data_IF_383527544895
#
_entry.id   IF_383527544895
#
_cell.length_a   1.000
_cell.length_b   1.000
_cell.length_c   1.000
_cell.angle_alpha   90.00
_cell.angle_beta   90.00
_cell.angle_gamma   90.00
#
_symmetry.space_group_name_H-M   'P 1'
#
loop_
_entity.id
_entity.type
_entity.pdbx_description
1 polymer ?
#
# COMPACT_ATOMS: atom_id res chain seq x y z
N UNK A 1 32.64 -3.27 3.72
CA UNK A 1 32.98 -2.37 2.52
C UNK A 1 34.22 -2.32 2.09
N UNK A 2 35.50 -2.83 3.48
CA UNK A 2 36.36 -1.97 3.27
C UNK A 2 37.34 -0.83 2.97
N UNK A 3 36.03 0.24 3.42
CA UNK A 3 36.59 1.43 3.20
C UNK A 3 36.77 1.67 4.93
N UNK A 4 37.82 2.81 4.54
CA UNK A 4 38.43 3.26 5.93
C UNK A 4 38.08 4.60 6.15
N UNK A 5 37.90 5.09 7.58
CA UNK A 5 37.32 6.46 7.72
C UNK A 5 38.37 7.01 9.23
N UNK A 6 38.80 8.01 9.24
CA UNK A 6 39.55 8.16 10.25
C UNK A 6 38.19 8.68 11.04
N UNK A 7 38.61 8.77 13.12
CA UNK A 7 37.60 8.63 13.93
C UNK A 7 37.94 10.24 13.94
N UNK A 8 36.86 10.30 15.15
CA UNK A 8 36.35 11.99 15.63
C UNK A 8 37.20 12.66 16.48
N UNK A 9 38.30 12.02 16.97
CA UNK A 9 39.45 12.44 17.65
C UNK A 9 40.70 13.21 16.94
N UNK A 10 40.80 12.34 15.24
CA UNK A 10 41.66 12.76 14.13
C UNK A 10 41.30 14.01 13.07
N UNK A 11 39.58 13.69 13.31
CA UNK A 11 38.75 14.88 12.58
C UNK A 11 37.57 14.64 12.78
N UNK A 12 36.50 15.90 13.21
CA UNK A 12 35.37 16.13 13.02
C UNK A 12 35.13 16.24 11.53
N UNK A 13 34.01 15.53 10.93
CA UNK A 13 33.61 15.63 9.93
C UNK A 13 32.32 16.91 9.53
N UNK A 14 32.25 17.77 8.34
CA UNK A 14 31.55 17.92 8.01
C UNK A 14 29.87 17.79 7.97
N UNK A 15 29.31 16.85 7.31
CA UNK A 15 28.21 15.80 7.48
C UNK A 15 27.55 15.82 8.82
N UNK A 16 28.54 15.42 9.44
CA UNK A 16 27.60 14.79 10.89
C UNK A 16 27.20 16.37 11.53
N UNK A 17 28.11 17.62 11.47
CA UNK A 17 27.76 18.72 11.79
C UNK A 17 26.10 19.17 10.96
N UNK A 18 26.28 19.16 9.94
CA UNK A 18 24.93 19.08 9.40
C UNK A 18 24.07 18.30 9.45
N UNK A 19 23.76 17.37 9.35
CA UNK A 19 22.86 16.19 10.41
C UNK A 19 22.45 16.65 12.11
N UNK A 20 23.45 17.26 12.77
CA UNK A 20 23.20 17.67 14.07
C UNK A 20 22.14 18.78 13.98
N UNK A 21 22.61 19.84 13.25
CA UNK A 21 21.86 20.68 13.19
C UNK A 21 20.37 20.47 12.66
N UNK A 22 20.27 20.05 11.50
CA UNK A 22 18.67 19.27 11.35
C UNK A 22 18.11 18.48 11.63
N UNK A 23 18.90 17.64 13.10
CA UNK A 23 18.03 16.20 13.80
C UNK A 23 18.00 17.49 15.37
N UNK A 24 18.37 18.59 15.36
CA UNK A 24 18.22 19.31 16.76
C UNK A 24 16.63 20.15 16.19
N UNK A 25 16.86 20.59 14.66
CA UNK A 25 15.74 21.61 14.59
C UNK A 25 14.32 20.40 14.16
N UNK A 26 14.25 19.01 13.73
CA UNK A 26 13.76 18.44 13.86
C UNK A 26 12.85 18.16 15.23
N UNK A 27 13.99 17.91 16.04
CA UNK A 27 13.62 17.50 17.59
C UNK A 27 12.46 18.35 17.97
N UNK A 28 13.00 19.98 18.26
CA UNK A 28 12.10 21.21 18.45
C UNK A 28 10.80 20.68 17.64
N UNK A 29 10.99 20.65 16.19
CA UNK A 29 9.60 20.56 15.47
C UNK A 29 8.47 19.78 16.40
N UNK A 30 9.21 18.16 16.72
CA UNK A 30 8.28 17.04 17.35
C UNK A 30 7.81 17.60 18.31
N UNK A 31 8.32 18.19 19.44
CA UNK A 31 7.85 18.85 20.73
C UNK A 31 7.19 19.54 20.47
N UNK A 32 7.13 20.56 19.14
CA UNK A 32 5.52 21.89 19.41
C UNK A 32 5.06 20.82 19.10
N UNK A 33 4.92 20.14 18.32
CA UNK A 33 3.74 18.83 17.83
C UNK A 33 2.88 18.28 18.89
N UNK A 34 4.40 17.75 20.19
CA UNK A 34 3.38 17.30 21.36
C UNK A 34 2.59 18.61 22.32
N UNK A 35 2.97 19.19 21.97
CA UNK A 35 2.30 20.27 22.75
C UNK A 35 1.24 21.19 22.72
N UNK A 36 1.16 20.69 21.28
CA UNK A 36 -0.27 21.32 20.26
C UNK A 36 -1.45 20.51 20.42
N UNK A 37 -2.40 21.28 20.86
CA UNK A 37 -4.17 20.66 21.11
C UNK A 37 -4.53 20.13 19.64
N UNK A 38 -4.94 21.70 18.82
CA UNK A 38 -5.33 21.97 17.62
C UNK A 38 -5.47 20.58 16.29
N UNK A 39 -5.85 19.90 15.71
CA UNK A 39 -5.62 18.57 14.88
C UNK A 39 -5.10 19.16 13.84
N UNK A 40 -5.55 20.30 13.06
CA UNK A 40 -5.37 20.99 12.13
C UNK A 40 -3.72 21.53 12.35
N UNK A 41 -3.45 21.96 13.15
CA UNK A 41 -1.90 22.40 13.34
C UNK A 41 -0.97 21.63 13.66
N UNK A 42 -1.48 20.16 14.54
CA UNK A 42 -1.09 18.96 14.45
C UNK A 42 -0.51 18.52 13.08
N UNK A 43 -1.72 18.58 12.02
CA UNK A 43 -1.01 18.09 10.82
C UNK A 43 -0.17 18.72 9.99
N UNK A 44 0.08 20.16 10.15
CA UNK A 44 0.88 20.87 9.57
C UNK A 44 2.28 21.05 10.14
N UNK A 45 2.22 20.98 11.71
CA UNK A 45 3.24 20.52 12.35
C UNK A 45 3.93 18.91 11.69
N UNK A 46 3.34 17.69 11.84
CA UNK A 46 3.73 16.28 10.86
C UNK A 46 4.56 16.85 9.98
N UNK A 47 3.49 17.94 8.77
CA UNK A 47 4.22 17.85 7.56
C UNK A 47 5.73 18.44 7.88
N UNK A 48 5.82 19.87 9.12
CA UNK A 48 6.89 20.24 8.98
C UNK A 48 8.22 19.55 9.43
N UNK A 49 7.77 18.14 10.31
CA UNK A 49 9.02 17.45 10.96
C UNK A 49 9.13 16.17 9.62
N UNK A 50 8.29 15.79 8.95
CA UNK A 50 8.63 15.04 7.95
C UNK A 50 9.24 15.46 6.91
N UNK A 51 9.21 17.32 6.35
CA UNK A 51 10.74 17.89 5.38
C UNK A 51 11.69 17.77 5.89
N UNK A 52 11.95 17.78 7.27
CA UNK A 52 13.33 18.58 8.04
C UNK A 52 13.77 16.56 7.99
N UNK A 53 12.91 15.39 8.12
CA UNK A 53 13.65 14.38 8.05
C UNK A 53 13.79 13.85 6.62
N UNK A 54 12.91 14.34 5.50
CA UNK A 54 13.64 14.18 4.17
C UNK A 54 15.08 14.87 3.69
N UNK A 55 14.88 16.18 4.56
CA UNK A 55 16.11 16.73 4.11
C UNK A 55 17.35 16.00 4.63
N UNK A 56 17.44 16.07 6.10
CA UNK A 56 18.70 14.49 6.36
C UNK A 56 18.52 13.49 5.50
N UNK A 57 17.55 12.93 5.55
CA UNK A 57 18.11 11.57 4.66
C UNK A 57 18.49 12.09 3.20
N UNK A 58 18.38 13.04 2.64
CA UNK A 58 18.98 13.65 1.66
C UNK A 58 20.40 13.86 1.19
N UNK A 59 20.67 14.53 2.93
CA UNK A 59 22.59 14.66 2.73
C UNK A 59 23.06 13.10 2.67
N UNK A 60 22.65 12.05 3.37
CA UNK A 60 22.78 10.60 3.06
C UNK A 60 22.51 10.39 0.94
N UNK A 61 21.43 10.90 0.71
CA UNK A 61 21.18 10.32 -0.59
C UNK A 61 22.28 11.28 -1.52
N UNK A 62 22.65 12.50 -1.44
CA UNK A 62 23.48 12.96 -1.84
C UNK A 62 25.13 12.54 -2.40
N UNK A 63 25.48 11.76 -1.44
CA UNK A 63 26.70 11.16 -1.11
C UNK A 63 26.53 9.95 -2.29
N UNK A 64 25.44 9.41 -2.72
CA UNK A 64 25.20 8.43 -3.13
C UNK A 64 24.94 8.96 -4.67
N UNK A 65 24.40 10.25 -5.59
CA UNK A 65 24.08 10.62 -6.58
C UNK A 65 24.92 10.59 -7.37
N UNK A 66 25.22 9.57 -8.01
CA UNK A 66 26.26 9.59 -9.45
C UNK A 66 25.95 10.64 -10.61
N UNK A 67 24.73 10.91 -11.03
CA UNK A 67 24.46 12.53 -11.27
C UNK A 67 24.12 13.48 -10.48
N UNK A 68 25.28 14.53 -10.18
CA UNK A 68 24.87 15.13 -8.97
C UNK A 68 26.99 15.55 -8.86
N UNK A 69 26.95 16.91 -7.81
CA UNK A 69 27.94 17.41 -7.93
C UNK A 69 29.09 16.82 -6.90
N UNK A 70 28.85 15.81 -6.30
CA UNK A 70 30.00 15.81 -4.96
C UNK A 70 29.71 14.40 -5.03
N UNK A 71 29.67 13.23 -5.95
CA UNK A 71 29.38 11.96 -5.27
C UNK A 71 30.54 11.26 -4.52
N UNK A 72 30.56 10.45 -3.57
CA UNK A 72 31.06 9.61 -2.51
C UNK A 72 30.51 8.79 -2.52
N UNK A 73 30.64 7.54 -3.06
CA UNK A 73 30.03 5.87 -2.81
C UNK A 73 30.47 5.36 -1.83
N UNK A 74 31.45 5.58 -1.64
CA UNK A 74 31.86 4.83 -0.41
C UNK A 74 31.36 5.17 0.87
N UNK A 75 30.78 6.40 1.00
CA UNK A 75 30.26 6.80 2.44
C UNK A 75 28.45 6.18 2.30
N UNK A 76 28.36 6.01 0.90
CA UNK A 76 26.78 5.71 0.87
C UNK A 76 26.98 3.93 0.69
N UNK A 77 27.68 3.44 0.42
CA UNK A 77 27.91 1.91 0.62
C UNK A 77 28.28 1.50 2.21
N UNK A 78 28.82 1.91 2.73
CA UNK A 78 29.29 1.98 4.65
C UNK A 78 27.80 2.12 4.99
N UNK A 79 27.10 3.45 4.84
CA UNK A 79 25.91 3.48 5.58
C UNK A 79 24.98 2.13 5.43
N UNK A 80 24.68 1.89 3.95
CA UNK A 80 23.94 0.36 4.08
C UNK A 80 24.43 -0.57 4.49
N UNK A 81 25.87 -0.70 4.55
CA UNK A 81 26.51 -1.77 5.38
C UNK A 81 25.98 -1.93 6.89
N UNK A 82 26.63 -0.86 7.51
CA UNK A 82 25.87 -0.55 8.59
C UNK A 82 24.95 -0.81 9.18
N UNK A 83 24.09 -0.13 8.19
CA UNK A 83 22.41 -0.21 8.57
C UNK A 83 22.37 -1.87 8.24
N UNK A 84 22.52 -2.91 7.43
CA UNK A 84 22.17 -4.21 7.70
C UNK A 84 22.92 -4.66 8.26
N UNK A 85 24.09 -4.40 9.04
CA UNK A 85 24.93 -5.28 10.21
C UNK A 85 24.03 -4.65 11.88
N UNK A 86 23.77 -3.49 11.32
CA UNK A 86 22.75 -3.35 12.66
C UNK A 86 21.72 -4.17 13.18
N UNK A 87 20.70 -4.24 12.24
CA UNK A 87 19.50 -4.96 11.90
C UNK A 87 19.92 -6.86 12.33
N UNK A 88 20.87 -7.30 11.97
CA UNK A 88 21.42 -8.39 12.00
C UNK A 88 22.03 -8.90 13.53
N UNK A 89 22.49 -7.79 14.04
CA UNK A 89 22.72 -7.64 15.40
C UNK A 89 21.69 -7.73 16.07
N UNK A 90 20.70 -6.63 15.79
CA UNK A 90 19.19 -6.42 16.53
C UNK A 90 18.32 -7.62 16.83
N UNK A 91 18.52 -8.66 15.24
CA UNK A 91 17.57 -9.81 15.33
C UNK A 91 18.50 -10.83 16.38
N UNK A 92 19.33 -11.02 16.05
CA UNK A 92 20.38 -11.74 17.08
C UNK A 92 20.35 -12.07 18.23
N UNK A 93 20.23 -10.59 18.49
CA UNK A 93 20.13 -10.56 20.31
C UNK A 93 18.78 -10.64 20.64
N UNK A 94 17.86 -9.98 20.06
CA UNK A 94 16.27 -10.47 20.62
C UNK A 94 16.10 -11.92 20.71
N UNK A 95 16.39 -12.72 19.37
CA UNK A 95 15.83 -13.81 19.54
C UNK A 95 17.43 -15.02 20.60
N UNK A 96 18.27 -14.39 20.77
CA UNK A 96 19.23 -15.34 22.07
C UNK A 96 18.70 -14.43 23.06
N UNK A 97 18.39 -13.71 23.93
CA UNK A 97 18.02 -12.82 25.02
C UNK A 97 16.51 -13.15 25.50
N UNK A 98 15.65 -13.34 24.71
CA UNK A 98 14.27 -13.95 24.88
C UNK A 98 13.51 -15.50 24.45
N UNK A 99 14.30 -16.11 25.46
CA UNK A 99 14.14 -17.24 24.80
C UNK A 99 12.91 -17.64 25.89
N UNK A 100 12.29 -19.18 26.05
CA UNK A 100 11.41 -19.55 26.77
C UNK A 100 11.80 -19.71 28.40
N UNK A 101 10.95 -18.93 29.08
CA UNK A 101 11.35 -18.58 30.41
C UNK A 101 12.43 -17.51 30.92
N UNK A 102 13.17 -16.50 29.57
CA UNK A 102 12.92 -15.41 30.36
C UNK A 102 12.35 -14.64 30.79
N UNK A 103 12.94 -13.44 31.47
CA UNK A 103 11.99 -12.34 32.27
C UNK A 103 11.45 -12.88 33.39
N UNK A 104 12.09 -13.81 34.27
CA UNK A 104 11.53 -14.45 35.30
C UNK A 104 9.88 -15.19 34.58
N UNK A 105 9.82 -15.81 33.97
CA UNK A 105 8.97 -16.21 32.99
C UNK A 105 8.12 -15.73 31.95
N UNK A 106 8.38 -14.65 32.33
CA UNK A 106 7.14 -13.50 31.48
C UNK A 106 7.29 -13.81 29.81
N UNK A 107 8.31 -14.73 29.29
CA UNK A 107 8.21 -15.31 28.12
C UNK A 107 7.66 -16.44 27.95
N UNK A 108 6.67 -16.90 27.57
CA UNK A 108 6.21 -18.11 27.33
C UNK A 108 6.71 -18.97 26.42
N UNK A 109 7.83 -18.34 25.11
CA UNK A 109 7.85 -18.87 24.22
C UNK A 109 9.57 -18.06 23.50
N UNK A 110 9.78 -18.67 22.66
CA UNK A 110 11.31 -18.02 21.96
C UNK A 110 10.91 -16.96 20.97
N UNK A 111 11.49 -16.20 21.78
CA UNK A 111 11.44 -14.96 20.34
C UNK A 111 11.71 -14.89 19.19
N UNK A 112 11.03 -14.93 18.48
CA UNK A 112 11.28 -14.82 16.83
C UNK A 112 10.81 -13.69 16.42
N UNK A 113 12.16 -12.90 14.86
CA UNK A 113 11.58 -11.91 14.08
C UNK A 113 10.88 -12.43 12.91
N UNK A 114 9.60 -12.11 12.86
CA UNK A 114 8.89 -12.47 11.97
C UNK A 114 9.27 -11.43 10.37
N UNK A 115 9.64 -10.17 10.71
CA UNK A 115 10.00 -9.49 9.72
C UNK A 115 11.19 -8.54 9.83
N UNK A 116 11.21 -7.99 9.12
CA UNK A 116 12.42 -6.74 9.10
C UNK A 116 12.53 -5.73 7.49
N UNK A 117 12.26 -4.68 7.93
CA UNK A 117 12.39 -3.76 6.72
C UNK A 117 13.04 -2.49 7.34
N UNK A 118 14.45 -2.21 6.74
CA UNK A 118 15.85 -1.25 6.55
C UNK A 118 15.98 -0.55 7.93
N UNK A 119 15.14 -0.21 9.11
CA UNK A 119 15.11 0.16 9.97
C UNK A 119 14.24 -0.17 11.60
N UNK A 120 13.82 -1.30 11.02
CA UNK A 120 12.92 -1.52 11.83
C UNK A 120 12.73 -3.48 11.92
N UNK A 121 12.47 -4.02 13.60
CA UNK A 121 12.36 -5.30 13.72
C UNK A 121 10.76 -5.74 13.96
N UNK A 122 10.31 -6.85 13.61
CA UNK A 122 8.96 -7.33 13.92
C UNK A 122 9.05 -7.96 14.89
N UNK A 123 8.98 -8.16 16.32
CA UNK A 123 9.10 -9.75 16.92
C UNK A 123 7.77 -9.74 17.42
N UNK A 124 7.97 -11.49 17.39
CA UNK A 124 6.92 -12.44 18.01
C UNK A 124 6.96 -12.89 19.13
N UNK A 125 6.83 -12.34 20.58
CA UNK A 125 7.26 -12.76 22.05
C UNK A 125 6.54 -13.77 22.20
N UNK A 126 5.33 -14.64 21.44
CA UNK A 126 4.85 -15.61 22.25
C UNK A 126 3.62 -15.66 22.71
N UNK A 127 3.60 -14.06 23.58
CA UNK A 127 2.13 -13.68 24.52
C UNK A 127 0.87 -13.60 24.24
N UNK A 128 0.02 -13.27 24.80
CA UNK A 128 -1.48 -13.49 24.68
C UNK A 128 -2.04 -12.29 24.31
N UNK A 129 -1.65 -11.36 25.14
CA UNK A 129 -2.10 -10.20 24.90
C UNK A 129 -1.52 -8.89 24.87
N UNK A 130 -1.98 -7.73 24.41
CA UNK A 130 -1.36 -6.12 23.69
C UNK A 130 -0.30 -6.13 24.70
N UNK A 131 -1.00 -6.15 26.07
CA UNK A 131 -0.24 -5.32 27.29
C UNK A 131 1.23 -5.90 27.77
N UNK A 132 0.70 -7.06 27.88
CA UNK A 132 2.73 -7.94 28.03
C UNK A 132 3.62 -8.07 26.84
N UNK A 133 3.17 -7.93 25.54
CA UNK A 133 3.89 -7.84 24.36
C UNK A 133 4.59 -5.98 24.55
N UNK A 134 3.78 -5.28 24.80
CA UNK A 134 4.17 -4.21 24.86
C UNK A 134 5.18 -3.13 26.20
N UNK A 135 5.22 -4.59 27.64
CA UNK A 135 5.91 -4.28 28.15
C UNK A 135 7.59 -4.76 27.49
N UNK A 136 7.16 -5.79 27.15
CA UNK A 136 8.66 -6.91 26.46
C UNK A 136 9.23 -6.56 25.29
N UNK A 137 8.17 -5.93 24.77
CA UNK A 137 8.59 -4.77 23.78
C UNK A 137 9.70 -3.34 24.17
N UNK A 138 9.06 -3.20 24.94
CA UNK A 138 9.85 -1.59 25.53
C UNK A 138 11.42 -1.97 26.36
N UNK A 139 11.13 -3.07 26.81
CA UNK A 139 12.00 -4.00 27.63
C UNK A 139 13.40 -4.21 26.53
N UNK A 140 13.05 -4.89 25.43
CA UNK A 140 13.36 -5.38 24.90
C UNK A 140 14.28 -4.22 23.87
N UNK A 141 13.80 -2.82 23.46
CA UNK A 141 14.06 -1.86 22.65
C UNK A 141 15.09 -0.86 23.42
N UNK A 142 14.94 -0.65 25.11
CA UNK A 142 15.99 -0.33 25.96
C UNK A 142 17.56 -1.25 26.10
N UNK A 143 16.96 -2.73 26.47
CA UNK A 143 18.26 -3.36 26.58
C UNK A 143 18.96 -3.60 25.18
N UNK A 144 18.62 -3.83 24.33
CA UNK A 144 19.51 -3.66 22.36
C UNK A 144 20.21 -2.44 22.48
N UNK A 145 19.44 -1.32 22.64
CA UNK A 145 20.07 0.14 22.82
C UNK A 145 21.52 -0.05 23.34
N UNK A 146 21.49 -0.49 24.27
CA UNK A 146 22.88 -0.82 25.39
C UNK A 146 24.18 -1.00 24.24
N UNK A 147 23.64 -1.46 23.39
CA UNK A 147 24.56 -2.43 22.25
C UNK A 147 25.33 -1.84 21.27
N UNK A 148 24.65 -0.68 20.93
CA UNK A 148 24.86 0.73 20.02
C UNK A 148 25.79 1.69 20.72
N UNK A 149 26.55 2.31 19.82
CA UNK A 149 27.21 3.56 20.16
C UNK A 149 26.15 4.67 20.07
N UNK A 150 26.23 5.81 21.07
CA UNK A 150 25.08 6.80 20.77
C UNK A 150 25.90 7.38 20.12
N UNK A 151 24.92 8.27 19.36
CA UNK A 151 23.59 8.47 19.53
C UNK A 151 22.46 7.08 18.50
N UNK A 152 23.04 5.61 18.42
CA UNK A 152 21.65 5.39 18.17
C UNK A 152 21.18 4.62 19.69
N UNK A 153 19.98 4.38 18.96
CA UNK A 153 18.89 3.79 20.02
C UNK A 153 17.88 3.64 19.10
N UNK A 154 17.43 2.47 19.65
CA UNK A 154 15.85 1.68 19.47
C UNK A 154 15.68 2.10 20.15
N UNK A 155 13.68 2.19 19.50
CA UNK A 155 12.69 3.05 20.34
C UNK A 155 11.20 1.48 20.60
N UNK A 156 10.47 1.31 21.40
CA UNK A 156 9.56 0.54 21.03
C UNK A 156 8.41 1.77 20.44
N UNK A 157 7.94 0.92 19.00
CA UNK A 157 6.54 2.21 18.73
C UNK A 157 5.36 1.39 18.57
N UNK A 158 5.16 0.31 18.55
CA UNK A 158 3.76 -0.60 18.75
C UNK A 158 3.65 -1.27 18.80
N UNK A 159 2.36 -2.13 18.96
CA UNK A 159 2.46 -3.56 18.57
C UNK A 159 1.06 -3.65 17.91
N UNK A 160 1.01 -4.93 17.18
CA UNK A 160 0.14 -5.37 15.85
C UNK A 160 -0.23 -6.50 16.55
N UNK A 161 -1.67 -6.38 16.87
CA UNK A 161 -2.99 -7.64 16.97
C UNK A 161 -4.26 -7.36 16.31
N UNK A 162 -4.83 -7.78 15.44
CA UNK A 162 -3.73 -9.37 14.57
C UNK A 162 -3.15 -8.80 13.93
N UNK A 163 -2.20 -9.31 13.29
CA UNK A 163 -0.91 -8.74 12.19
C UNK A 163 -1.07 -9.97 11.07
N UNK A 164 -1.15 -9.07 9.78
CA UNK A 164 -0.68 -10.29 8.48
C UNK A 164 -0.18 -9.64 7.25
N UNK A 165 1.04 -10.31 7.45
CA UNK A 165 2.50 -10.46 6.58
C UNK A 165 1.75 -11.49 5.33
N UNK A 166 2.11 -10.40 4.19
CA UNK A 166 1.42 -10.61 2.94
C UNK A 166 3.08 -11.15 2.24
N UNK A 167 3.64 -9.85 1.94
CA UNK A 167 5.11 -10.41 1.16
C UNK A 167 5.71 -9.19 2.03
N UNK A 168 6.99 -8.89 1.43
CA UNK A 168 7.99 -7.80 1.45
C UNK A 168 7.60 -6.39 1.30
N UNK A 169 7.51 -5.45 2.16
CA UNK A 169 7.05 -4.20 1.93
C UNK A 169 5.05 -4.33 1.70
N UNK A 170 4.75 -5.34 2.24
CA UNK A 170 3.15 -5.43 1.98
C UNK A 170 2.61 -6.52 3.32
N UNK A 171 1.88 -5.67 3.99
CA UNK A 171 1.27 -5.64 5.41
C UNK A 171 0.31 -5.45 5.76
N UNK A 172 -0.63 -5.76 6.40
CA UNK A 172 -1.80 -5.11 7.17
C UNK A 172 -1.47 -5.90 9.04
N UNK A 173 -2.24 -4.54 9.97
CA UNK A 173 -2.68 -5.18 11.04
C UNK A 173 -3.07 -3.87 11.99
N UNK A 174 -3.80 -4.42 12.97
CA UNK A 174 -4.55 -3.55 13.74
C UNK A 174 -3.24 -2.47 14.77
N UNK A 175 -3.25 -1.17 14.67
CA UNK A 175 -2.51 -0.99 15.40
C UNK A 175 -2.44 -0.17 16.85
N UNK A 176 -1.90 -0.49 17.31
CA UNK A 176 -1.81 -0.13 19.11
C UNK A 176 -0.28 0.56 20.10
N UNK A 177 -0.73 1.81 20.30
CA UNK A 177 0.19 2.19 20.63
C UNK A 177 -0.31 2.41 22.19
N UNK A 178 -1.80 1.88 22.70
CA UNK A 178 -2.21 1.84 24.06
C UNK A 178 -2.66 0.16 24.29
N UNK A 179 -2.42 -0.46 25.25
CA UNK A 179 -3.30 -1.95 25.11
C UNK A 179 -4.67 -2.08 25.19
N UNK A 180 -5.75 -0.66 25.59
CA UNK A 180 -6.59 -1.17 25.50
C UNK A 180 -7.50 -1.14 24.35
N UNK A 181 -7.13 -0.48 23.47
CA UNK A 181 -7.64 -0.14 22.09
C UNK A 181 -6.80 0.26 21.16
N UNK A 182 -7.51 -0.52 19.73
CA UNK A 182 -6.56 -0.05 18.69
C UNK A 182 -6.93 1.09 17.70
N UNK A 183 -5.29 1.74 17.43
CA UNK A 183 -5.60 3.39 16.86
C UNK A 183 -6.04 3.01 15.43
N UNK A 184 -5.66 2.21 15.10
CA UNK A 184 -6.50 2.68 13.53
C UNK A 184 -6.07 0.85 12.96
N UNK A 185 -6.52 0.33 11.85
CA UNK A 185 -6.01 0.00 10.62
C UNK A 185 -4.89 0.08 9.97
N UNK A 186 -3.45 -0.70 10.27
CA UNK A 186 -2.27 0.27 9.39
C UNK A 186 -1.83 -0.74 8.33
N UNK A 187 -2.38 -0.25 7.06
CA UNK A 187 -1.66 -0.79 5.53
C UNK A 187 -0.61 -0.07 4.62
N UNK A 188 0.30 -1.52 5.08
CA UNK A 188 1.61 -0.58 4.01
C UNK A 188 1.66 -1.50 2.90
N UNK A 189 1.81 -0.52 1.79
CA UNK A 189 2.23 -1.72 -0.07
C UNK A 189 1.30 -2.13 -0.32
N UNK A 190 -0.36 -1.92 0.65
CA UNK A 190 -1.27 -2.95 -0.02
C UNK A 190 -1.98 -2.08 -0.85
N UNK A 191 -2.83 -2.25 -1.85
CA UNK A 191 -4.14 -1.86 -2.87
C UNK A 191 -4.42 -0.69 -2.63
N UNK A 192 -4.75 -0.71 -0.84
CA UNK A 192 -5.76 0.18 -0.16
C UNK A 192 -4.92 1.51 -0.20
N UNK A 193 -3.83 1.71 0.03
CA UNK A 193 -3.19 3.00 0.22
C UNK A 193 -2.43 3.18 -1.36
N UNK A 194 -2.62 2.50 -2.34
CA UNK A 194 -1.68 2.65 -3.79
C UNK A 194 -3.06 3.62 -4.89
N UNK A 195 -2.60 4.44 -5.01
CA UNK A 195 -3.19 5.53 -6.02
C UNK A 195 -3.09 5.56 -7.91
N UNK A 196 -2.87 4.04 -7.88
CA UNK A 196 -3.24 3.49 -9.57
C UNK A 196 -4.16 2.39 -9.68
N UNK A 197 -4.77 2.13 -8.78
CA UNK A 197 -6.17 1.01 -8.89
C UNK A 197 -6.89 2.25 -8.55
N UNK A 198 -8.21 1.76 -9.57
CA UNK A 198 -9.57 1.71 -8.86
C UNK A 198 -10.29 2.45 -7.23
N UNK A 199 -10.69 3.01 -7.28
CA UNK A 199 -11.40 3.65 -5.77
C UNK A 199 -12.13 1.81 -5.45
N UNK A 200 -13.16 0.99 -5.91
CA UNK A 200 -13.61 0.13 -5.80
C UNK A 200 -12.75 -0.98 -4.96
N UNK A 201 -11.47 -1.22 -5.46
CA UNK A 201 -10.49 -2.14 -5.06
C UNK A 201 -10.22 -1.99 -3.73
N UNK A 202 -10.02 -0.23 -3.27
CA UNK A 202 -8.94 -0.06 -1.91
C UNK A 202 -10.50 0.00 -1.36
N UNK A 203 -11.60 0.18 -1.49
CA UNK A 203 -13.12 0.37 -0.11
C UNK A 203 -13.04 -0.92 -0.05
N UNK A 204 -13.33 -1.93 -1.13
CA UNK A 204 -13.47 -3.09 -1.17
C UNK A 204 -12.15 -4.37 -0.06
N UNK A 205 -11.33 -3.87 -0.47
CA UNK A 205 -10.32 -4.83 0.49
C UNK A 205 -10.00 -3.49 1.68
N UNK A 206 -10.33 -2.78 2.27
CA UNK A 206 -10.68 -1.78 3.77
C UNK A 206 -12.02 -2.57 4.54
N UNK A 207 -12.85 -2.41 3.64
CA UNK A 207 -13.93 -3.62 4.15
C UNK A 207 -13.72 -4.78 4.55
N UNK A 208 -13.18 -5.58 3.57
CA UNK A 208 -12.70 -7.23 3.92
C UNK A 208 -11.71 -7.12 5.03
N UNK A 209 -10.83 -6.14 5.07
CA UNK A 209 -9.48 -5.92 6.59
C UNK A 209 -10.39 -6.14 7.47
N UNK A 210 -11.27 -4.92 7.68
CA UNK A 210 -11.96 -4.71 8.81
C UNK A 210 -12.65 -5.95 9.70
N UNK A 211 -13.78 -6.20 8.29
CA UNK A 211 -14.12 -7.72 9.01
C UNK A 211 -12.85 -8.85 9.05
N UNK A 212 -12.15 -8.95 8.69
CA UNK A 212 -11.14 -9.94 8.99
C UNK A 212 -10.35 -9.68 10.21
N UNK A 213 -10.39 -8.54 10.05
CA UNK A 213 -9.08 -7.88 11.63
C UNK A 213 -9.45 -7.26 12.94
N UNK A 214 -11.24 -7.03 12.64
CA UNK A 214 -12.00 -6.39 14.33
C UNK A 214 -12.77 -7.33 14.14
N UNK A 215 -13.95 -7.88 13.05
CA UNK A 215 -14.89 -8.60 13.29
C UNK A 215 -14.39 -10.03 13.82
N UNK A 216 -13.28 -10.30 13.16
CA UNK A 216 -13.14 -11.60 13.24
C UNK A 216 -14.08 -12.79 12.36
N UNK A 217 -14.32 -12.46 11.35
CA UNK A 217 -15.05 -13.21 10.48
C UNK A 217 -15.06 -13.04 8.86
N UNK A 218 -14.09 -14.23 8.66
CA UNK A 218 -13.83 -14.41 7.81
C UNK A 218 -14.88 -14.69 6.05
N UNK A 219 -15.87 -15.62 6.83
CA UNK A 219 -17.22 -16.08 6.21
C UNK A 219 -17.87 -14.42 5.78
N UNK A 220 -18.09 -13.28 6.62
CA UNK A 220 -18.60 -12.24 6.57
C UNK A 220 -17.68 -11.49 5.82
N UNK A 221 -16.67 -11.72 5.33
CA UNK A 221 -15.52 -10.79 4.76
C UNK A 221 -15.57 -11.53 2.81
N UNK A 222 -15.97 -12.84 2.63
CA UNK A 222 -16.18 -13.29 1.75
C UNK A 222 -17.29 -13.36 1.08
N UNK A 223 -18.34 -13.07 1.78
CA UNK A 223 -19.34 -12.80 1.37
C UNK A 223 -19.87 -11.66 1.20
N UNK A 224 -19.56 -10.69 1.54
CA UNK A 224 -18.97 -8.86 1.28
C UNK A 224 -18.58 -9.01 -0.24
N UNK A 225 -17.29 -9.56 -0.23
CA UNK A 225 -15.89 -9.59 -1.67
C UNK A 225 -17.37 -10.39 -2.69
N UNK A 226 -17.91 -11.47 -2.59
CA UNK A 226 -18.74 -12.20 -3.56
C UNK A 226 -20.34 -11.22 -3.99
N UNK A 227 -20.78 -10.38 -3.19
CA UNK A 227 -21.72 -9.74 -3.47
C UNK A 227 -20.83 -8.50 -3.82
N UNK A 228 -20.26 -7.78 -3.80
CA UNK A 228 -19.11 -6.35 -4.74
C UNK A 228 -19.25 -7.41 -6.00
N UNK A 229 -18.97 -8.22 -6.42
CA UNK A 229 -18.36 -9.27 -7.36
C UNK A 229 -19.49 -9.45 -8.18
N UNK A 230 -20.55 -9.81 -7.59
CA UNK A 230 -22.02 -9.72 -8.23
C UNK A 230 -22.77 -8.50 -8.64
N UNK A 231 -22.24 -7.30 -7.82
CA UNK A 231 -22.77 -5.92 -8.24
C UNK A 231 -21.88 -5.37 -9.33
N UNK A 232 -20.51 -5.78 -9.70
CA UNK A 232 -19.90 -5.24 -10.71
C UNK A 232 -20.45 -6.06 -12.02
N UNK A 233 -20.81 -6.95 -11.50
CA UNK A 233 -20.79 -7.90 -13.25
C UNK A 233 -22.55 -7.90 -13.45
N UNK A 234 -23.24 -7.30 -12.71
CA UNK A 234 -24.34 -6.77 -12.80
C UNK A 234 -24.52 -5.07 -13.17
N UNK A 235 -23.53 -4.49 -13.81
CA UNK A 235 -23.13 -3.21 -14.27
C UNK A 235 -24.69 -2.22 -12.83
N UNK A 236 -23.89 -2.56 -11.62
CA UNK A 236 -24.66 -1.99 -10.37
C UNK A 236 -23.71 -0.96 -9.51
N UNK A 237 -22.47 -0.71 -9.87
CA UNK A 237 -21.61 0.01 -9.66
C UNK A 237 -20.95 1.32 -10.49
N UNK A 238 -21.04 2.08 -9.56
CA UNK A 238 -20.88 3.91 -9.97
C UNK A 238 -19.51 3.80 -10.60
N UNK A 239 -19.62 4.46 -12.14
CA UNK A 239 -18.23 4.88 -13.01
C UNK A 239 -17.28 5.57 -11.83
N UNK A 240 -17.15 6.03 -11.23
CA UNK A 240 -16.36 6.58 -10.50
C UNK A 240 -15.32 5.58 -9.16
N UNK A 241 -16.19 4.81 -9.22
CA UNK A 241 -15.49 3.47 -8.21
C UNK A 241 -14.46 3.14 -9.23
N UNK A 242 -14.48 2.89 -10.20
CA UNK A 242 -13.66 2.44 -11.79
C UNK A 242 -12.58 3.16 -12.31
N UNK A 243 -12.98 4.61 -11.97
CA UNK A 243 -11.80 5.61 -12.64
C UNK A 243 -10.20 4.68 -11.73
N UNK A 244 -9.27 4.69 -12.98
CA UNK A 244 -8.39 4.41 -12.91
C UNK A 244 -7.14 5.54 -13.04
N UNK A 245 -6.40 6.51 -12.50
CA UNK A 245 -5.32 7.63 -12.52
C UNK A 245 -3.87 7.36 -12.65
N UNK A 246 -3.18 7.73 -13.68
CA UNK A 246 -2.08 7.42 -14.08
C UNK A 246 -1.15 9.21 -14.22
N UNK A 247 0.02 8.94 -13.74
CA UNK A 247 0.62 10.11 -13.97
C UNK A 247 1.58 9.91 -15.37
N UNK A 248 1.67 11.42 -16.25
CA UNK A 248 1.90 11.26 -17.37
C UNK A 248 3.49 11.71 -17.42
N UNK A 249 4.64 10.82 -17.50
CA UNK A 249 5.92 11.15 -16.55
C UNK A 249 6.62 11.60 -17.57
N UNK A 250 6.61 11.19 -19.09
CA UNK A 250 7.06 11.32 -20.37
C UNK A 250 6.35 11.45 -21.41
N UNK A 251 6.49 12.06 -22.50
CA UNK A 251 5.92 12.51 -24.10
C UNK A 251 5.59 11.07 -24.48
N UNK A 252 4.54 10.42 -25.03
CA UNK A 252 4.22 9.37 -26.08
C UNK A 252 5.32 8.76 -26.25
N UNK A 253 6.37 9.66 -26.72
CA UNK A 253 7.65 9.13 -28.08
C UNK A 253 8.74 7.98 -27.27
N UNK A 254 8.68 8.88 -25.59
CA UNK A 254 9.81 8.52 -24.99
C UNK A 254 9.64 7.41 -23.81
N UNK A 255 8.39 6.61 -24.26
CA UNK A 255 7.69 5.60 -23.11
C UNK A 255 8.28 3.93 -24.62
N UNK A 256 9.24 2.91 -23.34
CA UNK A 256 9.61 2.11 -24.70
C UNK A 256 8.35 0.50 -24.69
N UNK A 257 7.23 0.98 -23.85
CA UNK A 257 5.96 0.32 -23.94
C UNK A 257 5.19 0.88 -24.10
N UNK A 258 3.92 0.24 -24.83
CA UNK A 258 2.48 1.58 -25.10
C UNK A 258 2.23 1.42 -23.39
N UNK A 259 1.41 2.40 -23.27
CA UNK A 259 0.53 2.28 -21.73
C UNK A 259 -0.62 2.95 -22.21
N UNK A 260 -1.68 2.43 -21.23
CA UNK A 260 -2.84 2.97 -21.29
C UNK A 260 -3.02 4.16 -21.40
N UNK A 261 -2.47 4.97 -20.10
CA UNK A 261 -3.03 6.97 -20.00
C UNK A 261 -2.31 7.91 -20.84
N UNK A 262 -1.44 7.11 -22.08
CA UNK A 262 0.00 7.65 -22.48
C UNK A 262 -0.93 7.49 -24.18
N UNK A 263 -1.38 6.28 -24.25
CA UNK A 263 -2.17 6.52 -25.71
C UNK A 263 -3.70 7.08 -25.51
N UNK A 264 -4.29 7.00 -24.55
CA UNK A 264 -5.40 7.74 -24.12
C UNK A 264 -5.33 9.39 -24.28
N UNK A 265 -4.04 9.67 -23.59
CA UNK A 265 -3.73 11.20 -23.87
C UNK A 265 -2.93 11.63 -25.55
N UNK A 266 -2.71 10.84 -26.08
CA UNK A 266 -2.38 11.11 -27.28
C UNK A 266 -3.96 11.38 -28.15
N UNK A 267 -4.85 10.00 -27.47
CA UNK A 267 -6.29 10.21 -28.37
C UNK A 267 -7.36 11.32 -27.64
N UNK A 268 -6.97 11.89 -26.81
CA UNK A 268 -7.86 13.17 -26.32
C UNK A 268 -7.28 13.97 -26.32
N UNK A 269 -5.87 14.23 -27.32
CA UNK A 269 -5.12 15.23 -27.74
C UNK A 269 -5.47 15.51 -29.24
N UNK A 270 -6.00 14.40 -29.75
CA UNK A 270 -6.09 14.46 -31.58
C UNK A 270 -8.27 14.56 -31.53
N UNK A 271 -8.28 14.76 -30.35
CA UNK A 271 -10.11 14.98 -30.22
C UNK A 271 -10.39 16.31 -29.89
N UNK A 272 -9.73 17.05 -29.66
CA UNK A 272 -9.27 18.00 -28.57
C UNK A 272 -8.01 18.58 -27.96
N UNK A 273 -7.44 19.07 -28.55
CA UNK A 273 -6.12 19.83 -27.98
C UNK A 273 -5.94 20.60 -27.02
N UNK A 274 -7.27 21.51 -27.03
CA UNK A 274 -7.58 22.10 -25.36
C UNK A 274 -7.61 22.09 -24.24
N UNK A 275 -7.98 20.36 -23.94
CA UNK A 275 -8.43 19.98 -23.15
C UNK A 275 -7.66 18.72 -22.76
N UNK A 276 -7.05 18.08 -23.49
CA UNK A 276 -5.46 16.69 -23.37
C UNK A 276 -4.56 17.41 -21.74
N UNK A 277 -4.35 16.35 -21.05
CA UNK A 277 -3.23 16.42 -20.03
C UNK A 277 -2.41 16.58 -20.86
N UNK A 278 -1.62 17.65 -20.24
CA UNK A 278 0.03 17.51 -20.11
C UNK A 278 0.77 16.57 -19.20
N UNK A 279 1.93 17.11 -19.47
CA UNK A 279 3.08 16.35 -19.37
C UNK A 279 2.84 16.63 -16.96
N UNK A 280 3.50 15.85 -16.51
CA UNK A 280 3.08 16.38 -15.01
C UNK A 280 1.67 15.73 -14.41
N UNK A 281 0.49 15.98 -15.69
CA UNK A 281 -0.96 15.64 -15.02
C UNK A 281 -1.14 14.04 -14.79
N UNK A 282 -2.68 13.61 -13.65
CA UNK A 282 -2.59 12.77 -14.25
C UNK A 282 -4.13 12.25 -14.86
N UNK A 283 -4.03 11.58 -15.49
CA UNK A 283 -4.81 11.06 -16.75
C UNK A 283 -5.55 10.13 -16.31
N UNK A 284 -7.28 10.41 -15.84
CA UNK A 284 -7.89 9.32 -15.19
C UNK A 284 -8.59 9.09 -16.62
N UNK A 285 -8.94 7.68 -16.24
CA UNK A 285 -9.36 6.57 -17.12
C UNK A 285 -10.41 5.57 -16.73
N UNK A 286 -10.98 4.45 -17.52
CA UNK A 286 -11.72 3.94 -17.27
C UNK A 286 -11.44 2.61 -18.71
N UNK A 287 -11.14 1.36 -18.09
CA UNK A 287 -11.29 -0.25 -19.24
C UNK A 287 -13.02 -0.32 -19.86
N UNK A 288 -13.25 0.40 -21.32
CA UNK A 288 -14.37 -0.15 -21.64
C UNK A 288 -13.84 -1.49 -22.67
N UNK A 289 -15.07 -2.26 -22.36
CA UNK A 289 -15.29 -3.41 -23.31
C UNK A 289 -15.16 -3.22 -25.03
N UNK A 290 -14.15 -4.29 -25.43
CA UNK A 290 -13.91 -4.41 -26.77
C UNK A 290 -13.89 -6.12 -27.00
N UNK A 291 -13.60 -6.05 -29.06
CA UNK A 291 -13.57 -7.40 -28.99
C UNK A 291 -12.53 -8.38 -28.27
N UNK A 292 -12.47 -9.49 -28.22
CA UNK A 292 -11.54 -10.75 -27.61
C UNK A 292 -10.47 -9.89 -28.59
N UNK A 293 -9.26 -10.63 -27.21
CA UNK A 293 -7.74 -9.99 -27.60
C UNK A 293 -7.29 -8.43 -27.78
N UNK A 294 -8.00 -7.16 -27.53
CA UNK A 294 -8.07 -5.93 -28.02
C UNK A 294 -6.81 -5.88 -26.65
N UNK A 295 -5.84 -5.18 -26.90
CA UNK A 295 -4.94 -4.81 -25.61
C UNK A 295 -5.35 -3.73 -24.67
N UNK A 296 -5.13 -3.64 -23.10
CA UNK A 296 -5.92 -2.86 -22.70
C UNK A 296 -5.34 -1.83 -22.76
N UNK A 297 -4.53 -0.97 -22.94
CA UNK A 297 -3.97 0.41 -24.07
C UNK A 297 -4.76 1.07 -24.73
N UNK A 298 -5.68 0.00 -25.20
CA UNK A 298 -6.41 1.16 -26.39
C UNK A 298 -7.73 0.95 -25.74
N UNK A 299 -7.91 0.05 -25.11
CA UNK A 299 -9.59 0.07 -24.31
C UNK A 299 -9.70 1.28 -22.94
N UNK A 300 -8.19 2.02 -22.86
CA UNK A 300 -8.24 3.12 -21.93
C UNK A 300 -9.35 4.18 -22.72
N UNK A 301 -10.65 4.80 -22.13
CA UNK A 301 -11.78 5.78 -22.39
C UNK A 301 -11.39 6.71 -21.41
N UNK A 302 -11.59 7.84 -21.76
CA UNK A 302 -12.02 9.36 -20.93
C UNK A 302 -13.38 9.22 -19.84
N UNK A 303 -13.60 9.12 -18.84
CA UNK A 303 -14.90 8.64 -18.19
C UNK A 303 -16.18 9.85 -18.57
N UNK A 304 -16.09 11.28 -19.08
CA UNK A 304 -16.65 11.65 -19.56
C UNK A 304 -16.74 11.31 -20.73
N UNK A 305 -15.99 10.83 -21.97
CA UNK A 305 -16.58 10.91 -22.94
C UNK A 305 -17.06 9.06 -22.80
N UNK A 306 -17.09 8.45 -22.13
CA UNK A 306 -17.88 6.94 -21.62
C UNK A 306 -18.90 7.13 -21.31
N UNK A 307 -19.55 8.27 -20.39
CA UNK A 307 -20.32 8.94 -20.03
C UNK A 307 -21.63 8.91 -20.59
N UNK A 308 -21.34 9.83 -21.80
CA UNK A 308 -21.83 11.25 -23.13
C UNK A 308 -21.95 9.77 -23.69
N UNK A 309 -21.34 9.16 -24.39
CA UNK A 309 -21.77 7.96 -25.62
C UNK A 309 -22.18 6.71 -24.82
N UNK A 310 -22.50 6.78 -23.35
CA UNK A 310 -22.97 5.21 -23.19
C UNK A 310 -22.00 4.30 -23.33
N UNK A 311 -20.87 4.60 -23.36
CA UNK A 311 -19.79 3.23 -23.62
C UNK A 311 -19.94 2.07 -22.94
N UNK A 312 -20.07 0.72 -22.94
CA UNK A 312 -19.98 -0.20 -22.10
C UNK A 312 -18.64 -0.56 -21.64
N UNK A 313 -18.43 -0.90 -19.81
CA UNK A 313 -17.28 -1.01 -19.02
C UNK A 313 -17.30 -2.41 -19.45
N UNK A 314 -15.60 -2.75 -19.43
CA UNK A 314 -15.21 -4.00 -19.67
C UNK A 314 -15.29 -4.84 -17.49
N UNK A 315 -16.25 -5.38 -17.25
CA UNK A 315 -15.99 -5.78 -16.26
C UNK A 315 -15.39 -7.17 -15.99
N UNK A 316 -14.67 -7.75 -16.57
CA UNK A 316 -14.14 -8.98 -16.64
C UNK A 316 -12.63 -8.28 -16.24
N UNK A 317 -12.03 -7.79 -16.90
CA UNK A 317 -11.24 -6.92 -16.66
C UNK A 317 -11.45 -6.15 -14.86
N UNK A 318 -11.87 -5.57 -14.71
CA UNK A 318 -12.39 -5.35 -13.29
C UNK A 318 -12.14 -6.29 -12.56
N UNK A 319 -12.99 -7.42 -12.67
CA UNK A 319 -13.14 -8.65 -11.92
C UNK A 319 -11.40 -9.14 -11.85
N UNK A 320 -10.81 -9.75 -12.56
CA UNK A 320 -9.41 -10.31 -12.55
C UNK A 320 -8.37 -9.73 -12.50
N UNK A 321 -8.50 -8.46 -13.24
CA UNK A 321 -7.37 -7.66 -13.12
C UNK A 321 -7.37 -6.90 -11.67
N UNK A 322 -8.07 -6.24 -11.37
CA UNK A 322 -8.58 -4.96 -10.08
C UNK A 322 -8.63 -5.84 -8.78
N UNK A 323 -9.83 -7.06 -8.80
CA UNK A 323 -10.37 -7.38 -7.53
C UNK A 323 -9.74 -8.88 -7.56
N UNK A 324 -9.79 -9.57 -8.08
CA UNK A 324 -9.14 -10.65 -7.85
C UNK A 324 -7.86 -11.27 -7.47
N UNK A 325 -6.79 -10.31 -7.62
CA UNK A 325 -5.59 -10.72 -7.18
C UNK A 325 -5.58 -9.95 -5.83
N UNK A 326 -5.73 -8.84 -5.86
CA UNK A 326 -5.61 -8.43 -4.22
C UNK A 326 -6.77 -9.11 -3.11
N UNK A 327 -7.66 -9.23 -3.52
CA UNK A 327 -8.81 -9.64 -2.56
C UNK A 327 -7.78 -11.57 -2.04
N UNK A 328 -7.73 -12.25 -3.39
CA UNK A 328 -6.92 -13.75 -2.99
C UNK A 328 -5.94 -13.64 -2.52
N UNK A 329 -4.70 -12.12 -2.13
CA UNK A 329 -3.38 -12.31 -1.59
C UNK A 329 -4.16 -12.04 0.15
N UNK A 330 -5.28 -11.54 0.18
CA UNK A 330 -5.65 -11.34 1.70
C UNK A 330 -6.45 -12.39 2.26
N UNK A 331 -7.05 -12.57 1.35
CA UNK A 331 -8.19 -14.22 1.80
C UNK A 331 -7.10 -16.03 1.48
N UNK A 332 -5.80 -15.64 1.11
CA UNK A 332 -4.85 -17.10 0.91
C UNK A 332 -4.52 -17.30 2.01
N UNK A 333 -4.13 -16.29 3.26
CA UNK A 333 -3.46 -17.04 4.21
C UNK A 333 -4.47 -18.29 5.35
N UNK A 334 -5.74 -17.98 4.85
CA UNK A 334 -7.27 -18.07 5.51
C UNK A 334 -7.22 -19.42 4.84
N UNK A 335 -7.84 -19.28 3.55
CA UNK A 335 -8.36 -20.18 2.88
C UNK A 335 -7.88 -21.25 1.85
N UNK A 336 -6.29 -20.84 1.70
CA UNK A 336 -5.22 -21.61 0.86
C UNK A 336 -5.36 -20.76 -0.65
N UNK A 337 -4.66 -21.89 -1.36
CA UNK A 337 -4.46 -21.50 -2.64
C UNK A 337 -5.70 -21.76 -3.68
N UNK A 338 -6.89 -21.91 -2.99
CA UNK A 338 -8.41 -21.73 -3.84
C UNK A 338 -8.88 -20.40 -3.63
N UNK A 339 -8.56 -19.36 -2.82
CA UNK A 339 -9.06 -17.72 -2.77
C UNK A 339 -9.29 -17.59 -3.67
N UNK A 340 -8.03 -17.33 -5.04
CA UNK A 340 -9.00 -16.59 -6.35
C UNK A 340 -9.74 -17.64 -6.97
N UNK A 341 -9.76 -18.38 -7.20
CA UNK A 341 -10.93 -19.53 -7.84
C UNK A 341 -12.27 -19.46 -7.23
N UNK A 342 -12.46 -18.98 -5.96
CA UNK A 342 -13.37 -19.09 -5.09
C UNK A 342 -14.60 -18.16 -5.48
N UNK A 343 -13.51 -16.69 -5.44
CA UNK A 343 -13.68 -15.10 -5.87
C UNK A 343 -14.62 -15.30 -7.49
N UNK A 344 -13.49 -15.37 -8.43
CA UNK A 344 -13.61 -15.71 -9.96
C UNK A 344 -14.90 -16.63 -10.43
N UNK A 345 -14.87 -17.65 -10.00
CA UNK A 345 -15.61 -19.24 -10.16
C UNK A 345 -17.02 -19.05 -9.10
N UNK A 346 -18.32 -19.09 -9.16
CA UNK A 346 -19.38 -19.40 -8.34
C UNK A 346 -20.64 -19.04 -8.77
N UNK A 347 -21.85 -18.98 -7.96
CA UNK A 347 -22.94 -18.62 -8.49
C UNK A 347 -23.16 -17.00 -8.21
N UNK A 348 -22.90 -16.22 -7.66
CA UNK A 348 -22.02 -15.18 -7.38
C UNK A 348 -21.97 -14.21 -9.38
N UNK A 349 -21.46 -15.35 -9.93
CA UNK A 349 -20.62 -14.82 -11.18
C UNK A 349 -21.43 -15.17 -12.57
N UNK A 350 -22.52 -15.73 -12.05
CA UNK A 350 -23.27 -16.72 -13.28
C UNK A 350 -24.32 -15.55 -13.39
N UNK A 351 -24.88 -14.19 -12.83
CA UNK A 351 -25.54 -13.46 -13.59
C UNK A 351 -24.95 -12.88 -13.90
N UNK A 352 -25.59 -11.70 -15.21
CA UNK A 352 -24.00 -11.00 -16.07
C UNK A 352 -25.73 -10.04 -16.66
N UNK A 353 -25.59 -8.72 -16.41
CA UNK A 353 -25.83 -8.04 -17.31
C UNK A 353 -25.12 -6.93 -18.27
N UNK A 354 -25.61 -7.05 -19.22
CA UNK A 354 -24.84 -6.36 -20.65
C UNK A 354 -25.47 -5.20 -21.00
N UNK A 355 -24.82 -4.24 -20.97
CA UNK A 355 -24.82 -2.76 -21.50
C UNK A 355 -24.62 -3.28 -23.33
N UNK A 356 -25.65 -2.11 -23.87
CA UNK A 356 -25.65 -2.31 -25.14
C UNK A 356 -24.81 -0.87 -25.91
N UNK A 357 -23.95 -0.72 -26.57
CA UNK A 357 -23.43 0.49 -26.82
C UNK A 357 -24.58 1.13 -27.85
N UNK A 358 -24.24 2.99 -27.43
CA UNK A 358 -24.79 3.63 -28.67
C UNK A 358 -23.99 3.82 -29.52
N UNK A 359 -22.44 3.63 -29.68
CA UNK A 359 -21.85 3.81 -30.73
C UNK A 359 -21.08 2.71 -31.73
N UNK A 360 -21.73 2.51 -32.56
CA UNK A 360 -21.24 1.66 -33.99
C UNK A 360 -22.18 2.02 -34.73
N UNK A 361 -21.94 1.66 -36.04
CA UNK A 361 -22.27 1.77 -37.40
C UNK A 361 -24.10 0.37 -37.16
N UNK A 362 -24.26 -0.47 -36.50
CA UNK A 362 -25.06 -1.75 -36.43
C UNK A 362 -25.50 -1.00 -35.33
N UNK A 363 -25.06 -0.47 -34.21
CA UNK A 363 -26.04 0.32 -33.47
C UNK A 363 -27.49 1.18 -33.80
N UNK A 364 -27.37 1.52 -34.81
CA UNK A 364 -28.41 2.11 -35.50
C UNK A 364 -29.29 1.53 -35.94
N UNK A 365 -28.91 0.20 -36.09
CA UNK A 365 -30.09 -0.36 -36.62
C UNK A 365 -30.77 -1.52 -35.57
N UNK A 366 -30.63 -1.01 -34.47
CA UNK A 366 -30.87 -2.96 -33.40
C UNK A 366 -32.14 -1.56 -33.02
N UNK A 367 -33.25 -3.04 -32.81
CA UNK A 367 -34.54 -3.10 -32.45
C UNK A 367 -34.35 -3.40 -31.25
N UNK A 368 -35.53 -2.52 -30.42
CA UNK A 368 -35.85 -3.35 -28.78
C UNK A 368 -37.21 -4.20 -28.95
N UNK A 369 -37.21 -5.01 -28.53
CA UNK A 369 -38.00 -6.27 -28.53
C UNK A 369 -38.48 -6.22 -27.05
N UNK A 370 -39.77 -6.41 -26.67
CA UNK A 370 -40.53 -6.57 -25.11
C UNK A 370 -39.91 -8.08 -25.13
N UNK A 371 -40.02 -8.32 -24.25
CA UNK A 371 -39.66 -9.78 -23.35
C UNK A 371 -40.32 -9.90 -22.41
N UNK A 372 -41.13 -10.87 -21.98
CA UNK A 372 -41.63 -11.47 -20.74
C UNK A 372 -40.37 -11.58 -19.58
N UNK A 373 -41.16 -10.68 -18.43
CA UNK A 373 -39.96 -11.05 -17.21
C UNK A 373 -40.78 -11.79 -16.95
N UNK A 374 -39.41 -13.31 -16.23
CA UNK A 374 -40.10 -14.68 -16.08
C UNK A 374 -40.32 -14.72 -14.94
N UNK A 375 -41.53 -15.11 -14.53
CA UNK A 375 -42.26 -15.45 -13.32
C UNK A 375 -41.86 -17.02 -12.63
N UNK A 376 -40.95 -17.82 -11.85
CA UNK A 376 -41.01 -18.69 -11.30
C UNK A 376 -42.28 -18.92 -10.37
N UNK A 377 -43.45 -19.46 -10.66
CA UNK A 377 -44.13 -19.38 -9.66
C UNK A 377 -43.76 -21.42 -9.32
N UNK A 378 -43.39 -21.44 -8.25
CA UNK A 378 -43.34 -22.69 -7.49
C UNK A 378 -44.92 -23.57 -7.00
N UNK A 379 -45.57 -24.83 -7.78
CA UNK A 379 -46.56 -25.23 -6.72
C UNK A 379 -45.66 -25.65 -5.18
N UNK A 380 -46.41 -25.59 -4.62
CA UNK A 380 -45.91 -26.23 -3.56
C UNK A 380 -46.29 -27.55 -3.22
#
# INVERSE_FOLDING_TARGET
TGNYFATKERRRGLLPVILEDLLAARKRAKNDMKHEKDEFRKMVLNGRQLALKVSANSVYGFTGATVGKLPCLEISQSVTAFGRQMIDLTKNEVEKRYTAGALDGKCPANAQVVYGDTDSVMVKFGVKTVAEAMEIGLHAATEVSKIFTPPIKLEFEKVYYPYLLINKKRYAGLYFTKPDKHDKMDCKGLETVRRDNCPLVAKVLNTCLEKLMIDRDANSALEFAKRVISDLLCNKIDISMLIISKELTRSSEKYQAKQAHVELAARMRKRDPGSAPRLGDRVPYVIIAAAKNVPAYEKAEDPGFVLKNNIPIDNKYYLTNQLAKPLARIFEPILGDRAEKILIEGEHTRVRTVVQSKVGGLAAFTKKQVTCLGLILRFI
#
